data_IF_041157711913
#
_entry.id   IF_041157711913
#
_cell.length_a   1.000
_cell.length_b   1.000
_cell.length_c   1.000
_cell.angle_alpha   90.00
_cell.angle_beta   90.00
_cell.angle_gamma   90.00
#
_symmetry.space_group_name_H-M   'P 1'
#
loop_
_entity.id
_entity.type
_entity.pdbx_description
1 polymer ?
#
# COMPACT_ATOMS: atom_id res chain seq x y z
N UNK A 1 -14.70 -12.15 -2.06
CA UNK A 1 -16.08 -11.55 -1.41
C UNK A 1 -16.13 -10.37 -0.98
N UNK A 2 -17.25 -9.10 -0.68
CA UNK A 2 -16.77 -7.96 -0.36
C UNK A 2 -17.69 -8.06 1.45
N UNK A 3 -17.15 -7.84 2.04
CA UNK A 3 -17.24 -7.93 3.54
C UNK A 3 -17.78 -6.59 4.01
N UNK A 4 -18.67 -5.75 4.77
CA UNK A 4 -18.80 -4.78 5.31
C UNK A 4 -19.15 -4.77 7.04
N UNK A 5 -18.57 -4.32 7.99
CA UNK A 5 -18.63 -4.86 9.21
C UNK A 5 -18.34 -3.26 9.77
N UNK A 6 -19.10 -2.50 10.39
CA UNK A 6 -18.96 -1.06 11.30
C UNK A 6 -19.20 -0.16 10.09
N UNK A 7 -18.40 0.61 9.76
CA UNK A 7 -18.29 1.71 9.17
C UNK A 7 -17.07 1.64 7.81
N UNK A 8 -17.09 -0.09 7.40
CA UNK A 8 -15.94 -0.21 6.47
C UNK A 8 -16.42 -1.28 5.64
N UNK A 9 -16.08 -1.18 4.39
CA UNK A 9 -16.21 -2.48 3.45
C UNK A 9 -14.95 -2.58 2.82
N UNK A 10 -14.67 -3.80 3.22
CA UNK A 10 -13.69 -4.28 2.81
C UNK A 10 -13.54 -5.13 1.40
N UNK A 11 -13.04 -4.98 0.35
CA UNK A 11 -13.52 -5.51 -1.08
C UNK A 11 -11.92 -6.58 -1.23
N UNK A 12 -12.59 -7.24 -1.26
CA UNK A 12 -10.47 -8.60 -1.72
C UNK A 12 -10.32 -8.01 -2.88
N UNK A 13 -8.97 -8.11 -3.18
CA UNK A 13 -8.40 -8.08 -4.64
C UNK A 13 -8.11 -9.81 -5.12
N UNK A 14 -7.96 -9.59 -6.58
CA UNK A 14 -7.37 -11.00 -7.05
C UNK A 14 -6.24 -11.31 -6.35
N UNK A 15 -5.36 -10.67 -5.16
CA UNK A 15 -4.14 -11.13 -4.83
C UNK A 15 -4.64 -11.19 -3.60
N UNK A 16 -4.42 -12.55 -2.79
CA UNK A 16 -4.86 -12.88 -1.41
C UNK A 16 -4.11 -12.05 -0.75
N UNK A 17 -5.08 -11.82 0.77
CA UNK A 17 -4.93 -10.66 1.76
C UNK A 17 -4.75 -9.72 1.44
N UNK A 18 -5.04 -8.91 -0.17
CA UNK A 18 -5.18 -7.46 -0.26
C UNK A 18 -6.28 -6.88 -0.42
N UNK A 19 -6.79 -5.76 0.34
CA UNK A 19 -7.57 -5.30 0.21
C UNK A 19 -8.01 -3.84 0.26
N UNK A 20 -9.23 -3.48 -1.09
CA UNK A 20 -9.30 -2.31 -0.60
C UNK A 20 -10.51 -1.98 0.07
N UNK A 21 -10.25 -1.17 0.27
CA UNK A 21 -11.32 -0.39 2.26
C UNK A 21 -12.12 0.57 1.96
N UNK A 22 -13.59 0.71 1.21
CA UNK A 22 -14.36 1.43 1.52
C UNK A 22 -14.39 2.29 2.86
N UNK A 23 -14.13 3.42 3.34
CA UNK A 23 -15.01 3.88 4.79
C UNK A 23 -16.01 5.09 4.68
N UNK A 24 -17.14 4.58 5.46
CA UNK A 24 -18.36 5.56 5.41
C UNK A 24 -17.91 7.01 6.13
N UNK A 25 -18.34 7.86 5.51
CA UNK A 25 -18.10 9.68 5.56
C UNK A 25 -19.80 9.67 5.95
N UNK A 26 -19.71 10.44 6.94
CA UNK A 26 -20.72 11.64 7.74
C UNK A 26 -20.24 12.42 7.57
N UNK A 27 -21.41 13.25 6.68
CA UNK A 27 -21.13 14.88 6.09
C UNK A 27 -22.45 15.56 6.46
N UNK A 28 -22.30 17.47 6.77
CA UNK A 28 -23.29 18.02 6.66
C UNK A 28 -22.63 18.99 6.14
N UNK A 29 -23.35 20.39 6.50
CA UNK A 29 -22.97 21.63 6.11
C UNK A 29 -21.60 22.24 6.73
N UNK A 30 -20.95 21.57 7.68
CA UNK A 30 -19.62 21.86 8.21
C UNK A 30 -18.94 21.12 7.94
N UNK A 31 -18.71 20.23 7.12
CA UNK A 31 -17.95 19.38 6.56
C UNK A 31 -17.99 17.75 7.08
N UNK A 32 -17.65 16.54 7.01
CA UNK A 32 -17.91 15.27 7.43
C UNK A 32 -16.49 14.90 8.36
N UNK A 33 -17.59 14.03 9.00
CA UNK A 33 -16.30 12.92 10.15
C UNK A 33 -16.60 10.97 9.56
N UNK A 34 -15.38 10.57 9.53
CA UNK A 34 -15.15 9.32 9.32
C UNK A 34 -14.05 8.77 10.18
N UNK A 35 -14.44 7.10 10.64
CA UNK A 35 -13.38 6.62 11.39
C UNK A 35 -12.67 5.78 10.20
N UNK A 36 -11.17 6.25 10.74
CA UNK A 36 -10.43 5.68 9.77
C UNK A 36 -9.71 4.18 10.24
N UNK A 37 -9.85 3.96 11.18
CA UNK A 37 -9.38 2.59 11.45
C UNK A 37 -10.24 2.11 12.87
N UNK A 38 -10.63 0.94 13.02
CA UNK A 38 -11.35 0.42 14.45
C UNK A 38 -10.91 -1.01 14.62
N UNK A 39 -9.76 -0.85 15.47
CA UNK A 39 -9.35 -2.40 15.56
C UNK A 39 -10.22 -3.88 15.39
N UNK A 40 -11.38 -3.53 16.34
CA UNK A 40 -12.59 -4.57 16.58
C UNK A 40 -13.25 -4.56 15.20
N UNK A 41 -13.47 -4.26 14.55
CA UNK A 41 -13.81 -3.95 12.69
C UNK A 41 -12.98 -4.75 12.24
N UNK A 42 -11.86 -4.28 11.97
CA UNK A 42 -10.59 -5.08 11.04
C UNK A 42 -11.08 -6.53 11.59
N UNK A 43 -10.30 -6.87 13.06
CA UNK A 43 -10.44 -8.19 13.77
C UNK A 43 -11.25 -9.27 12.87
N UNK A 44 -13.08 -8.61 13.53
CA UNK A 44 -13.94 -8.95 12.86
C UNK A 44 -14.04 -9.45 11.54
N UNK A 45 -13.43 -8.73 10.55
CA UNK A 45 -13.15 -9.04 9.08
C UNK A 45 -12.22 -10.25 8.76
N UNK A 46 -11.02 -10.36 10.09
CA UNK A 46 -10.28 -11.47 9.71
C UNK A 46 -9.55 -10.52 9.36
N UNK A 47 -9.05 -9.52 9.27
CA UNK A 47 -7.91 -8.41 9.23
C UNK A 47 -6.97 -8.15 10.99
N UNK A 48 -6.46 -9.17 11.46
CA UNK A 48 -5.91 -9.09 12.64
C UNK A 48 -4.53 -8.39 12.63
N UNK A 49 -4.14 -7.27 12.91
CA UNK A 49 -2.81 -6.47 12.56
C UNK A 49 -2.80 -6.02 13.95
N UNK A 50 -1.43 -5.81 14.85
CA UNK A 50 -1.13 -4.82 15.53
C UNK A 50 -0.37 -3.83 15.11
N UNK A 51 -1.01 -2.22 14.64
CA UNK A 51 -0.53 -1.28 14.08
C UNK A 51 0.11 -0.60 15.34
N UNK A 52 1.60 -0.57 15.46
CA UNK A 52 2.75 -0.02 16.02
C UNK A 52 2.90 1.28 15.57
N UNK A 53 3.16 1.67 14.46
CA UNK A 53 3.48 3.06 13.97
C UNK A 53 3.12 3.82 12.88
N UNK A 54 2.67 5.42 12.91
CA UNK A 54 2.34 5.73 12.19
C UNK A 54 3.14 7.13 11.32
N UNK A 55 3.52 7.14 10.19
CA UNK A 55 3.79 7.32 9.02
C UNK A 55 2.85 8.27 8.42
N UNK A 56 3.32 9.50 8.12
CA UNK A 56 3.04 10.58 6.70
C UNK A 56 3.97 11.15 6.08
N UNK A 57 3.58 11.82 5.20
CA UNK A 57 4.45 12.01 3.54
C UNK A 57 3.83 12.97 2.98
N UNK A 58 4.17 14.41 2.75
CA UNK A 58 3.44 15.12 1.81
C UNK A 58 4.73 15.23 0.16
N UNK A 59 4.45 15.08 -0.32
CA UNK A 59 4.80 14.95 -2.20
C UNK A 59 3.74 15.75 -2.85
N UNK A 60 5.00 15.90 -3.99
CA UNK A 60 4.65 16.71 -5.11
C UNK A 60 4.06 15.60 -6.24
N UNK A 61 3.23 16.63 -7.52
CA UNK A 61 2.89 15.43 -8.56
C UNK A 61 3.99 15.24 -8.97
N UNK A 62 4.06 13.80 -9.77
CA UNK A 62 4.66 12.92 -10.01
C UNK A 62 6.24 12.13 -9.04
N UNK A 63 5.62 12.90 -7.76
CA UNK A 63 7.02 12.06 -6.87
C UNK A 63 6.18 10.49 -6.68
N UNK A 64 7.22 9.61 -6.85
CA UNK A 64 7.25 8.11 -6.84
C UNK A 64 7.53 7.55 -5.73
N UNK A 65 7.38 6.72 -4.95
CA UNK A 65 8.27 6.51 -3.83
C UNK A 65 8.26 4.86 -3.69
N UNK A 66 9.25 4.25 -3.87
CA UNK A 66 9.41 2.45 -3.48
C UNK A 66 9.84 1.86 -4.78
N UNK A 67 9.81 0.79 -5.19
CA UNK A 67 8.85 -0.31 -4.20
C UNK A 67 9.92 -0.64 -2.64
N UNK A 68 9.07 -0.59 -1.93
CA UNK A 68 10.23 -0.92 -1.08
C UNK A 68 9.56 -1.58 0.39
N UNK A 69 10.37 -2.74 0.91
CA UNK A 69 10.11 -3.77 1.60
C UNK A 69 11.11 -3.62 2.62
N UNK A 70 11.11 -4.25 4.33
CA UNK A 70 11.51 -4.81 5.23
C UNK A 70 12.09 -6.31 4.52
N UNK A 71 13.11 -6.86 4.53
CA UNK A 71 13.44 -7.95 4.71
C UNK A 71 13.37 -9.19 5.62
N UNK A 72 13.64 -8.82 7.13
CA UNK A 72 13.64 -9.66 8.06
C UNK A 72 12.53 -9.15 9.15
N UNK A 73 12.19 -7.80 8.96
CA UNK A 73 11.17 -7.56 9.79
C UNK A 73 9.60 -7.04 8.85
N UNK A 74 9.60 -7.82 7.87
CA UNK A 74 8.55 -7.45 6.86
C UNK A 74 7.16 -6.80 7.71
N UNK A 75 6.55 -5.43 7.07
CA UNK A 75 5.28 -4.57 7.58
C UNK A 75 4.17 -5.00 6.56
N UNK A 76 2.93 -4.91 7.66
CA UNK A 76 2.13 -5.26 6.92
C UNK A 76 1.67 -3.69 6.70
N UNK A 77 0.67 -2.80 6.19
CA UNK A 77 0.65 -1.63 5.72
C UNK A 77 -1.53 -1.13 5.22
N UNK A 78 -1.52 -0.13 5.95
CA UNK A 78 -2.86 0.40 5.74
C UNK A 78 -2.59 1.25 5.38
N UNK A 79 -2.61 2.09 4.23
CA UNK A 79 -2.68 3.02 4.05
C UNK A 79 -3.97 4.02 2.93
N UNK A 80 -3.60 5.13 3.50
CA UNK A 80 -4.83 6.41 2.50
C UNK A 80 -3.89 7.86 2.03
N UNK A 81 -4.72 8.24 1.26
CA UNK A 81 -4.53 9.72 0.82
C UNK A 81 -5.27 10.52 1.83
N UNK A 82 -5.07 11.63 2.63
CA UNK A 82 -5.71 12.50 3.36
C UNK A 82 -5.62 13.79 2.95
N UNK A 83 -5.03 14.21 1.71
CA UNK A 83 -4.37 15.77 0.90
C UNK A 83 -4.19 15.13 -0.70
N UNK A 84 -5.46 15.37 -1.97
CA UNK A 84 -4.90 15.09 -3.22
C UNK A 84 -5.16 13.51 -3.48
N UNK A 85 -4.24 13.21 -4.08
CA UNK A 85 -4.56 11.74 -4.74
C UNK A 85 -3.15 10.79 -5.44
N UNK A 86 -3.25 9.54 -5.11
CA UNK A 86 -1.74 8.92 -5.57
C UNK A 86 -2.33 7.54 -6.15
N UNK A 87 -1.56 6.76 -6.89
CA UNK A 87 -1.75 5.88 -7.41
C UNK A 87 -1.01 5.37 -6.41
N UNK A 88 -1.59 4.15 -5.86
CA UNK A 88 -0.91 3.43 -4.49
C UNK A 88 -1.02 1.63 -5.42
N UNK A 89 0.44 1.24 -5.00
CA UNK A 89 0.48 -0.01 -5.79
C UNK A 89 1.40 -1.33 -5.06
N UNK A 90 1.49 -2.21 -4.69
CA UNK A 90 1.73 -3.51 -4.23
C UNK A 90 2.22 -4.66 -5.33
N UNK A 91 3.35 -5.51 -4.88
CA UNK A 91 3.93 -6.36 -5.69
C UNK A 91 3.81 -7.55 -4.87
N UNK A 92 3.01 -8.63 -5.42
CA UNK A 92 3.70 -9.76 -4.36
C UNK A 92 4.88 -10.54 -4.38
N UNK A 93 5.46 -10.95 -3.37
CA UNK A 93 6.95 -11.18 -3.07
C UNK A 93 7.10 -12.62 -2.42
N UNK A 94 5.71 -12.99 -1.93
CA UNK A 94 5.49 -14.49 -1.32
C UNK A 94 5.98 -15.33 -1.96
N UNK A 95 6.73 -16.44 -1.89
CA UNK A 95 7.26 -17.27 -2.15
C UNK A 95 6.57 -18.53 -1.86
N UNK A 96 6.25 -19.28 -3.51
CA UNK A 96 5.21 -20.36 -3.49
C UNK A 96 3.78 -19.90 -3.77
N UNK A 97 3.49 -18.63 -3.63
CA UNK A 97 1.82 -17.59 -4.07
C UNK A 97 1.69 -17.95 -5.38
N UNK A 98 0.83 -18.27 -5.87
CA UNK A 98 0.31 -18.36 -7.46
C UNK A 98 0.52 -17.14 -7.98
N UNK A 99 0.38 -15.68 -7.17
CA UNK A 99 0.63 -14.36 -7.61
C UNK A 99 1.75 -13.43 -7.12
N UNK A 100 2.86 -14.72 -7.03
CA UNK A 100 4.37 -14.28 -6.55
C UNK A 100 4.81 -13.12 -8.50
N UNK A 101 5.19 -12.20 -8.10
CA UNK A 101 5.26 -11.18 -9.09
C UNK A 101 4.22 -10.23 -9.70
N UNK A 102 3.07 -10.63 -9.45
CA UNK A 102 2.01 -9.93 -9.60
C UNK A 102 1.70 -8.80 -8.92
N UNK A 103 1.47 -7.92 -9.71
CA UNK A 103 0.54 -6.24 -8.67
C UNK A 103 -0.47 -6.06 -8.75
N UNK A 104 -1.58 -5.36 -7.65
CA UNK A 104 -2.16 -4.86 -7.77
C UNK A 104 -2.12 -3.44 -7.23
N UNK A 105 -3.13 -2.55 -7.92
CA UNK A 105 -3.10 -1.08 -7.53
C UNK A 105 -4.20 -0.65 -7.64
N UNK A 106 -4.51 0.59 -6.41
CA UNK A 106 -5.47 1.02 -6.61
C UNK A 106 -5.55 2.86 -6.57
N UNK A 107 -6.19 3.99 -6.71
CA UNK A 107 -6.13 5.27 -6.91
C UNK A 107 -6.88 5.31 -5.15
N UNK A 108 -5.92 6.13 -4.68
CA UNK A 108 -6.42 6.38 -3.53
C UNK A 108 -6.48 7.93 -3.52
N UNK A 109 -7.43 9.01 -2.41
CA UNK A 109 -7.81 9.96 -2.52
C UNK A 109 -8.80 10.22 -1.43
N UNK A 110 -8.55 11.95 -0.83
CA UNK A 110 -8.90 12.14 0.39
C UNK A 110 -10.45 12.57 -0.32
N UNK A 111 -10.62 12.76 -1.04
CA UNK A 111 -12.38 12.87 -1.78
C UNK A 111 -13.38 11.67 -1.30
N UNK A 112 -12.46 10.37 -1.93
CA UNK A 112 -13.30 9.25 -1.86
C UNK A 112 -13.01 8.93 -0.30
N UNK A 113 -11.88 9.19 0.47
CA UNK A 113 -11.55 8.14 1.54
C UNK A 113 -11.54 7.42 1.71
N UNK A 114 -10.86 6.65 0.84
CA UNK A 114 -10.34 5.02 0.56
C UNK A 114 -9.57 4.51 1.18
N UNK A 115 -9.33 3.58 1.59
CA UNK A 115 -7.61 2.81 1.88
C UNK A 115 -7.64 1.50 1.26
N UNK A 116 -6.31 0.90 1.64
CA UNK A 116 -5.64 -0.22 0.64
C UNK A 116 -4.99 -1.20 2.34
N UNK A 117 -5.28 -2.10 2.01
CA UNK A 117 -4.39 -3.12 3.17
C UNK A 117 -3.37 -3.82 2.96
N UNK A 118 -2.51 -3.80 3.18
CA UNK A 118 -1.32 -4.62 2.23
C UNK A 118 -0.72 -5.21 3.44
N UNK A 119 -0.78 -6.68 2.77
CA UNK A 119 0.17 -7.81 4.08
C UNK A 119 1.34 -7.41 4.11
N UNK A 120 1.92 -7.83 5.28
CA UNK A 120 3.26 -8.47 4.51
C UNK A 120 4.07 -9.66 3.75
N UNK A 121 5.05 -9.29 3.47
CA UNK A 121 5.61 -10.33 2.28
C UNK A 121 5.27 -9.56 0.53
N UNK A 122 5.19 -7.94 1.07
CA UNK A 122 4.68 -7.17 -0.36
C UNK A 122 6.13 -6.03 -0.58
N UNK A 123 6.16 -5.83 -1.81
CA UNK A 123 6.88 -4.78 -2.23
C UNK A 123 5.78 -3.35 -2.16
N UNK A 124 6.25 -2.35 -1.82
CA UNK A 124 5.43 -1.30 -1.55
C UNK A 124 5.65 0.30 -2.28
N UNK A 125 4.40 1.05 -3.13
CA UNK A 125 5.46 2.14 -3.63
C UNK A 125 3.52 3.03 -4.03
N UNK A 126 4.24 4.32 -4.35
CA UNK A 126 2.96 4.79 -4.64
C UNK A 126 3.26 6.42 -5.95
N UNK A 127 2.34 6.71 -6.92
CA UNK A 127 3.31 7.75 -7.35
C UNK A 127 1.97 8.84 -7.06
N UNK A 128 2.11 10.17 -6.66
CA UNK A 128 1.32 11.62 -7.09
C UNK A 128 0.83 11.59 -7.84
N UNK A 129 -0.15 11.96 -8.42
CA UNK A 129 -1.29 11.91 -9.52
C UNK A 129 -1.64 13.21 -9.25
N UNK A 130 -2.03 14.32 -8.02
CA UNK A 130 -2.35 15.45 -8.27
C UNK A 130 -1.24 16.74 -7.50
N UNK A 131 -1.27 17.86 -7.83
CA UNK A 131 -0.25 18.87 -7.79
C UNK A 131 0.52 18.84 -6.00
N UNK A 132 -0.45 18.33 -5.46
CA UNK A 132 0.27 17.59 -3.76
C UNK A 132 -0.63 16.26 -3.59
N UNK A 133 -0.16 15.36 -2.39
CA UNK A 133 -0.65 14.56 -1.83
C UNK A 133 0.18 14.97 -0.10
N UNK A 134 -0.97 14.28 -0.07
CA UNK A 134 -0.49 13.92 1.83
C UNK A 134 -1.16 12.52 1.85
N UNK A 135 0.03 11.74 2.45
CA UNK A 135 0.06 10.40 2.05
C UNK A 135 0.18 9.38 3.56
N UNK A 136 -0.62 8.62 4.42
CA UNK A 136 -0.69 8.41 5.70
C UNK A 136 -0.51 6.85 5.58
N UNK A 137 -0.12 6.22 6.60
CA UNK A 137 -0.03 4.92 6.71
C UNK A 137 0.39 4.48 8.10
N UNK A 138 -0.69 3.14 8.50
CA UNK A 138 0.22 2.12 9.90
C UNK A 138 0.50 1.58 9.36
N UNK A 139 1.99 0.67 10.43
CA UNK A 139 2.67 -0.73 9.95
C UNK A 139 2.44 -1.53 11.43
N UNK A 140 2.16 -2.62 11.26
CA UNK A 140 2.66 -3.51 12.28
C UNK A 140 4.11 -4.17 12.56
N UNK A 141 4.87 -3.62 12.43
CA UNK A 141 6.40 -3.48 12.45
C UNK A 141 7.05 -2.42 12.60
N UNK A 142 7.98 -2.35 12.80
CA UNK A 142 8.69 -0.74 13.29
C UNK A 142 9.42 -0.37 12.05
N UNK A 143 10.01 0.70 11.44
CA UNK A 143 10.84 1.04 10.64
C UNK A 143 12.41 0.81 10.80
N UNK A 144 12.60 -0.34 10.04
CA UNK A 144 14.53 -0.31 10.23
C UNK A 144 14.84 -0.31 9.20
N UNK A 145 16.00 0.83 8.83
CA UNK A 145 16.66 1.32 7.75
C UNK A 145 17.61 0.60 7.55
N UNK A 146 18.32 -0.66 8.00
CA UNK A 146 19.38 -1.35 7.81
C UNK A 146 18.97 -2.74 6.89
N UNK A 147 17.30 -3.14 7.34
CA UNK A 147 16.95 -3.95 6.85
C UNK A 147 16.03 -3.68 5.17
N UNK A 148 15.72 -2.33 5.19
CA UNK A 148 15.01 -1.94 3.78
C UNK A 148 15.64 -2.32 2.71
N UNK A 149 14.72 -3.15 2.01
CA UNK A 149 15.05 -2.96 0.03
C UNK A 149 13.86 -2.48 -0.52
N UNK A 150 14.24 -2.75 -1.92
CA UNK A 150 13.29 -2.55 -2.87
C UNK A 150 13.71 -3.35 -4.59
N UNK A 151 12.63 -2.77 -5.23
CA UNK A 151 12.59 -3.53 -6.35
C UNK A 151 12.09 -2.62 -7.67
N UNK A 152 12.87 -2.10 -8.73
CA UNK A 152 12.57 -0.88 -9.60
C UNK A 152 11.26 -1.19 -10.15
N UNK A 153 10.68 0.48 -10.23
CA UNK A 153 9.83 0.75 -10.22
C UNK A 153 8.55 0.32 -11.10
N UNK A 154 9.07 0.21 -12.75
CA UNK A 154 9.59 -0.11 -13.88
C UNK A 154 9.83 -0.94 -14.39
N UNK A 155 9.80 -2.11 -13.71
CA UNK A 155 10.55 -3.88 -13.44
C UNK A 155 9.26 -4.30 -15.18
N UNK A 156 10.30 -4.36 -16.20
CA UNK A 156 9.55 -5.07 -17.75
C UNK A 156 8.77 -6.59 -16.75
N UNK A 157 9.48 -7.72 -15.96
CA UNK A 157 8.94 -8.28 -15.49
C UNK A 157 7.72 -8.63 -14.64
N UNK A 158 7.56 -7.31 -14.18
CA UNK A 158 6.39 -6.66 -12.85
C UNK A 158 5.38 -6.46 -14.19
N UNK A 159 5.63 -5.45 -14.89
CA UNK A 159 5.06 -5.03 -16.45
C UNK A 159 3.67 -4.18 -15.38
N UNK A 160 3.96 -3.72 -14.11
CA UNK A 160 3.40 -1.90 -13.72
C UNK A 160 2.84 -0.82 -14.50
N UNK A 161 1.50 -1.25 -14.82
CA UNK A 161 0.61 0.28 -15.23
C UNK A 161 0.17 1.42 -14.45
N UNK A 162 1.15 2.03 -14.83
CA UNK A 162 0.90 3.88 -14.06
C UNK A 162 -0.24 4.42 -14.76
N UNK A 163 -1.05 5.03 -13.87
CA UNK A 163 -2.08 5.74 -14.63
C UNK A 163 -1.28 7.42 -14.49
N UNK A 164 -0.20 7.33 -15.06
CA UNK A 164 0.97 8.66 -15.38
C UNK A 164 1.91 8.71 -15.94
N UNK A 165 1.93 9.18 -16.78
CA UNK A 165 2.55 9.34 -18.27
C UNK A 165 3.79 10.11 -18.54
N UNK A 166 4.52 10.69 -17.36
CA UNK A 166 5.52 11.49 -17.51
C UNK A 166 6.75 10.77 -16.56
N UNK A 167 7.85 10.84 -16.72
CA UNK A 167 9.33 10.48 -16.11
C UNK A 167 8.73 10.67 -14.18
N UNK A 168 8.73 10.07 -13.67
CA UNK A 168 8.67 9.96 -12.21
C UNK A 168 9.85 10.56 -11.24
N UNK A 169 9.51 10.94 -10.60
CA UNK A 169 10.80 11.97 -9.89
C UNK A 169 10.85 10.96 -8.42
N UNK A 170 12.13 10.06 -8.49
CA UNK A 170 12.72 9.82 -7.82
C UNK A 170 13.83 9.98 -6.53
N UNK A 171 13.95 9.55 -5.61
CA UNK A 171 14.93 9.75 -4.97
C UNK A 171 16.50 8.55 -5.44
N UNK A 172 17.26 9.59 -4.91
CA UNK A 172 18.59 8.30 -5.43
C UNK A 172 18.55 7.06 -5.28
N UNK A 173 17.99 6.50 -3.94
CA UNK A 173 17.89 5.59 -3.72
C UNK A 173 17.34 4.70 -4.51
N UNK A 174 15.98 5.16 -4.64
CA UNK A 174 14.79 4.24 -5.46
C UNK A 174 15.13 4.56 -6.87
N UNK A 175 15.71 5.12 -7.63
CA UNK A 175 16.47 5.12 -8.45
C UNK A 175 17.60 4.03 -9.37
N UNK A 176 18.07 3.48 -8.09
CA UNK A 176 19.12 2.54 -7.84
C UNK A 176 18.39 0.81 -7.19
N UNK A 177 17.36 0.71 -7.58
CA UNK A 177 16.34 -0.38 -7.00
C UNK A 177 16.73 -1.58 -8.28
N UNK A 178 17.32 -2.80 -7.81
CA UNK A 178 17.72 -3.63 -8.97
C UNK A 178 15.82 -3.92 -9.49
N UNK A 179 15.82 -5.17 -10.35
CA UNK A 179 14.69 -5.43 -10.93
C UNK A 179 14.56 -7.15 -9.68
N UNK A 180 13.12 -7.20 -9.63
CA UNK A 180 12.74 -8.37 -8.84
C UNK A 180 13.49 -9.81 -8.88
N UNK A 181 13.78 -9.63 -10.43
CA UNK A 181 14.86 -10.88 -10.59
C UNK A 181 16.41 -10.98 -10.06
N UNK A 182 16.47 -9.96 -10.07
CA UNK A 182 18.38 -9.31 -9.40
C UNK A 182 17.85 -9.19 -8.02
N UNK A 183 16.67 -8.71 -7.30
CA UNK A 183 16.75 -8.81 -6.10
C UNK A 183 16.66 -9.93 -5.22
N UNK A 184 16.19 -11.07 -6.35
CA UNK A 184 16.11 -12.80 -5.66
C UNK A 184 15.36 -12.19 -4.35
N UNK A 185 14.66 -11.88 -4.43
CA UNK A 185 13.81 -11.40 -3.30
C UNK A 185 12.14 -12.34 -2.59
N UNK A 186 12.14 -13.15 -1.96
CA UNK A 186 11.14 -13.99 -1.47
C UNK A 186 10.90 -13.94 0.09
N UNK A 187 9.41 -14.06 0.41
CA UNK A 187 9.19 -14.23 1.59
C UNK A 187 8.27 -15.50 1.58
N UNK A 188 9.26 -16.09 3.00
CA UNK A 188 8.31 -17.73 3.06
C UNK A 188 7.15 -17.11 4.08
N UNK A 189 6.03 -16.57 3.74
CA UNK A 189 4.90 -16.09 4.57
C UNK A 189 3.54 -16.67 4.00
N UNK A 190 3.41 -17.10 3.09
CA UNK A 190 2.36 -17.67 1.76
C UNK A 190 1.16 -18.51 2.70
N UNK A 191 1.71 -19.38 3.53
CA UNK A 191 1.61 -20.39 4.53
C UNK A 191 0.32 -19.50 5.41
N UNK A 192 0.63 -18.54 5.90
CA UNK A 192 -0.05 -17.60 6.35
C UNK A 192 -1.39 -16.91 6.21
N UNK A 193 -2.00 -17.33 4.91
CA UNK A 193 -3.07 -16.31 4.51
C UNK A 193 -3.51 -17.63 3.39
#
# INVERSE_FOLDING_TARGET
MNKTVGNFTFIETPIKGVYEIEVKKYGDNRGYFMETYKKKDFDEAGLVYNFIQDNQSKSKKGVLRGLHFQKTYPQAKLVRCIEGEVFDVCVDLRKNSPTYGKWYGVVLSAEKGNQFMIPKGFAHGFVVLSETATFCYKCDELYHPEDEGGIMWNDPDVGIIYPYNEEPLLSEKDSKNPTLKESKMEFDLWKQY
#
